data_IF_907632989172
#
_entry.id   IF_907632989172
#
_cell.length_a   1.000
_cell.length_b   1.000
_cell.length_c   1.000
_cell.angle_alpha   90.00
_cell.angle_beta   90.00
_cell.angle_gamma   90.00
#
_symmetry.space_group_name_H-M   'P 1'
#
loop_
_entity.id
_entity.type
_entity.pdbx_description
1 polymer ?
#
# COMPACT_ATOMS: atom_id res chain seq x y z
N UNK A 1 -13.31 -55.54 4.87
CA UNK A 1 -11.77 -55.79 4.82
C UNK A 1 -10.75 -54.62 5.32
N UNK A 2 -10.97 -54.32 7.07
CA UNK A 2 -9.69 -53.90 7.41
C UNK A 2 -9.48 -52.28 7.58
N UNK A 3 -9.89 -51.72 8.69
CA UNK A 3 -9.43 -50.57 9.47
C UNK A 3 -7.71 -50.22 9.18
N UNK A 4 -6.76 -51.07 8.19
CA UNK A 4 -5.23 -51.05 7.94
C UNK A 4 -5.13 -49.87 6.64
N UNK A 5 -6.33 -49.66 5.89
CA UNK A 5 -5.79 -48.75 5.07
C UNK A 5 -6.58 -47.30 5.39
N UNK A 6 -7.19 -47.13 6.57
CA UNK A 6 -7.61 -45.49 7.00
C UNK A 6 -5.92 -45.56 7.79
N UNK A 7 -5.45 -45.89 8.09
CA UNK A 7 -4.12 -45.64 9.07
C UNK A 7 -3.14 -45.17 7.43
N UNK A 8 -3.19 -45.82 6.71
CA UNK A 8 -2.47 -45.66 5.35
C UNK A 8 -2.43 -44.39 5.20
N UNK A 9 -4.22 -44.38 4.42
CA UNK A 9 -4.67 -43.06 4.16
C UNK A 9 -4.15 -41.61 4.83
N UNK A 10 -4.18 -41.97 5.83
CA UNK A 10 -3.92 -40.61 7.33
C UNK A 10 -2.56 -40.21 7.11
N UNK A 11 -1.70 -41.48 7.22
CA UNK A 11 -0.43 -40.85 6.76
C UNK A 11 -0.01 -40.29 5.66
N UNK A 12 -0.94 -40.88 4.48
CA UNK A 12 -0.95 -39.97 3.47
C UNK A 12 -1.53 -38.66 3.41
N UNK A 13 -2.33 -38.28 4.05
CA UNK A 13 -2.73 -37.31 4.48
C UNK A 13 -1.87 -36.11 5.13
N UNK A 14 -0.82 -36.37 6.23
CA UNK A 14 0.14 -36.14 6.91
C UNK A 14 1.24 -35.49 5.89
N UNK A 15 1.33 -36.73 5.18
CA UNK A 15 2.54 -35.65 3.73
C UNK A 15 1.91 -34.96 2.82
N UNK A 16 1.20 -35.14 2.84
CA UNK A 16 0.47 -33.64 1.76
C UNK A 16 0.35 -32.56 2.40
N UNK A 17 -0.17 -32.59 3.89
CA UNK A 17 -0.39 -31.35 4.97
C UNK A 17 1.20 -31.11 5.23
N UNK A 18 1.96 -31.74 4.37
CA UNK A 18 3.81 -31.57 4.97
C UNK A 18 4.45 -31.12 3.50
N UNK A 19 3.67 -31.17 2.02
CA UNK A 19 3.98 -30.41 1.66
C UNK A 19 3.49 -29.57 0.77
N UNK A 20 1.91 -29.20 1.94
CA UNK A 20 1.70 -27.65 1.25
C UNK A 20 2.28 -26.77 2.79
N UNK A 21 3.14 -27.59 3.20
CA UNK A 21 3.80 -26.54 4.26
C UNK A 21 4.92 -25.43 3.98
N UNK A 22 5.68 -26.17 2.60
CA UNK A 22 7.41 -25.82 2.80
C UNK A 22 7.26 -24.94 1.18
N UNK A 23 5.93 -24.83 0.51
CA UNK A 23 6.79 -23.72 -0.81
C UNK A 23 4.93 -22.96 -0.90
N UNK A 24 4.07 -22.83 -0.37
CA UNK A 24 2.29 -22.05 -0.21
C UNK A 24 2.12 -21.51 0.79
N UNK A 25 1.94 -20.00 1.04
CA UNK A 25 1.20 -19.91 1.89
C UNK A 25 -0.44 -19.79 1.32
N UNK A 26 -1.21 -20.10 1.77
CA UNK A 26 -2.60 -20.54 1.11
C UNK A 26 -3.33 -18.98 1.77
N UNK A 27 -3.22 -17.96 1.90
CA UNK A 27 -3.61 -16.73 2.54
C UNK A 27 -5.17 -17.29 2.14
N UNK A 28 -6.28 -17.64 3.77
CA UNK A 28 -7.57 -17.85 3.75
C UNK A 28 -8.13 -16.74 3.47
N UNK A 29 -8.03 -16.27 2.60
CA UNK A 29 -9.29 -14.94 2.26
C UNK A 29 -10.44 -15.65 1.67
N UNK A 30 -11.41 -15.32 2.50
CA UNK A 30 -12.85 -16.52 2.46
C UNK A 30 -13.81 -15.43 1.56
N UNK A 31 -13.78 -15.57 0.15
CA UNK A 31 -14.76 -15.28 -0.52
C UNK A 31 -15.96 -15.99 -1.28
N UNK A 32 -17.71 -15.15 -0.89
CA UNK A 32 -18.45 -16.18 -1.56
C UNK A 32 -18.42 -15.34 -3.09
N UNK A 33 -18.48 -16.32 -4.33
CA UNK A 33 -18.25 -16.12 -5.58
C UNK A 33 -19.32 -14.94 -6.21
N UNK A 34 -18.64 -13.55 -5.99
CA UNK A 34 -19.15 -12.64 -6.15
C UNK A 34 -18.63 -11.86 -7.69
N UNK A 35 -19.07 -11.16 -8.51
CA UNK A 35 -18.18 -10.31 -9.50
C UNK A 35 -17.00 -9.86 -8.81
N UNK A 36 -17.12 -9.56 -7.67
CA UNK A 36 -15.92 -8.56 -7.37
C UNK A 36 -14.46 -9.67 -6.69
N UNK A 37 -14.79 -10.52 -6.60
CA UNK A 37 -13.86 -11.84 -5.78
C UNK A 37 -13.14 -11.95 -7.63
N UNK A 38 -13.91 -11.94 -8.94
CA UNK A 38 -13.60 -12.98 -10.40
C UNK A 38 -13.02 -11.42 -11.11
N UNK A 39 -13.05 -10.25 -10.23
CA UNK A 39 -12.93 -8.94 -11.05
C UNK A 39 -11.61 -8.77 -10.16
N UNK A 40 -11.43 -9.08 -8.72
CA UNK A 40 -9.72 -8.96 -8.20
C UNK A 40 -9.27 -9.93 -8.83
N UNK A 41 -9.19 -11.43 -9.18
CA UNK A 41 -8.49 -12.75 -9.68
C UNK A 41 -8.11 -12.25 -10.99
N UNK A 42 -8.72 -11.29 -11.88
CA UNK A 42 -8.55 -10.77 -13.09
C UNK A 42 -7.09 -9.98 -13.07
N UNK A 43 -7.12 -8.86 -12.27
CA UNK A 43 -6.55 -7.74 -11.83
C UNK A 43 -5.13 -8.88 -11.14
N UNK A 44 -5.20 -9.40 -10.59
CA UNK A 44 -3.74 -10.05 -9.84
C UNK A 44 -3.18 -10.99 -11.07
N UNK A 45 -3.88 -11.41 -11.66
CA UNK A 45 -2.94 -12.49 -13.01
C UNK A 45 -2.64 -10.97 -14.05
N UNK A 46 -3.10 -10.43 -14.09
CA UNK A 46 -2.51 -9.17 -15.15
C UNK A 46 -1.35 -8.62 -13.98
N UNK A 47 -1.88 -8.30 -13.19
CA UNK A 47 -0.39 -7.38 -12.48
C UNK A 47 0.92 -8.35 -11.66
N UNK A 48 0.31 -9.53 -11.90
CA UNK A 48 1.66 -10.31 -10.83
C UNK A 48 2.69 -10.94 -11.49
N UNK A 49 3.29 -10.04 -12.61
CA UNK A 49 4.19 -10.51 -14.05
C UNK A 49 5.74 -9.58 -13.74
N UNK A 50 5.55 -8.54 -12.14
CA UNK A 50 6.68 -7.81 -11.99
C UNK A 50 7.28 -8.67 -10.31
N UNK A 51 8.32 -8.62 -10.17
CA UNK A 51 9.34 -9.07 -9.39
C UNK A 51 8.67 -8.54 -8.02
N UNK A 52 8.72 -7.33 -7.98
CA UNK A 52 7.97 -6.74 -6.96
C UNK A 52 6.54 -6.59 -6.22
N UNK A 53 5.72 -7.82 -7.19
CA UNK A 53 4.32 -8.02 -6.72
C UNK A 53 4.42 -9.55 -6.46
N UNK A 54 3.52 -9.66 -5.30
CA UNK A 54 3.30 -10.63 -4.87
C UNK A 54 2.32 -11.47 -6.03
N UNK A 55 3.04 -13.35 -6.45
CA UNK A 55 2.87 -13.75 -7.25
C UNK A 55 2.03 -14.38 -7.17
N UNK A 56 0.75 -14.28 -8.50
CA UNK A 56 -0.72 -15.07 -7.88
C UNK A 56 -0.33 -16.39 -9.04
N UNK A 57 -0.98 -17.16 -8.26
CA UNK A 57 -0.55 -19.02 -8.52
C UNK A 57 -1.77 -19.54 -9.34
N UNK A 58 -3.20 -18.90 -8.50
CA UNK A 58 -4.22 -19.50 -8.96
C UNK A 58 -5.21 -19.60 -7.80
N UNK A 59 -6.29 -20.07 -7.62
CA UNK A 59 -7.51 -20.52 -6.96
C UNK A 59 -7.72 -21.96 -6.66
N UNK A 60 -8.35 -22.18 -5.15
CA UNK A 60 -8.52 -23.65 -5.18
C UNK A 60 -9.73 -23.58 -3.86
N UNK A 61 -10.24 -24.87 -4.30
CA UNK A 61 -11.54 -25.27 -2.59
C UNK A 61 -11.40 -26.17 -2.38
N UNK A 62 -11.41 -26.15 -0.90
CA UNK A 62 -11.24 -27.36 -0.23
C UNK A 62 -12.46 -28.18 -0.16
N UNK A 63 -12.21 -29.48 -0.20
CA UNK A 63 -13.45 -30.33 -0.33
C UNK A 63 -14.15 -29.38 1.35
N UNK A 64 -15.54 -29.76 0.83
CA UNK A 64 -16.61 -29.41 1.73
C UNK A 64 -16.94 -27.59 2.12
N UNK A 65 -15.89 -26.74 1.99
CA UNK A 65 -15.89 -25.72 1.88
C UNK A 65 -16.46 -24.62 0.14
N UNK A 66 -18.02 -24.28 1.19
CA UNK A 66 -18.45 -23.22 0.24
C UNK A 66 -17.71 -22.31 -0.86
N UNK A 67 -16.38 -21.29 -0.23
CA UNK A 67 -15.67 -20.15 -0.33
C UNK A 67 -14.45 -20.82 -1.05
N UNK A 68 -14.03 -19.87 -2.32
CA UNK A 68 -11.96 -20.16 -2.67
C UNK A 68 -11.43 -19.70 -2.00
N UNK A 69 -10.33 -20.14 -1.90
CA UNK A 69 -9.10 -19.60 -1.44
C UNK A 69 -8.26 -19.57 -2.93
N UNK A 70 -7.16 -18.31 -2.80
CA UNK A 70 -6.21 -18.04 -3.00
C UNK A 70 -4.58 -18.16 -2.71
N UNK A 71 -4.26 -19.16 -3.97
CA UNK A 71 -2.64 -19.47 -3.86
C UNK A 71 -1.87 -18.16 -4.50
N UNK A 72 -1.14 -17.89 -3.50
CA UNK A 72 -0.35 -16.97 -3.68
C UNK A 72 1.00 -17.32 -3.31
N UNK A 73 2.58 -16.60 -3.66
CA UNK A 73 3.69 -16.44 -3.13
C UNK A 73 3.73 -16.06 -1.56
N UNK A 74 4.21 -17.01 -1.20
CA UNK A 74 4.60 -16.71 0.23
C UNK A 74 5.67 -15.64 0.63
N UNK A 75 5.23 -14.46 1.41
CA UNK A 75 6.66 -13.57 1.68
C UNK A 75 6.71 -14.13 3.22
N UNK A 76 7.89 -13.93 3.34
CA UNK A 76 8.21 -14.73 4.99
C UNK A 76 8.80 -13.37 6.23
N UNK A 77 8.43 -12.28 6.22
CA UNK A 77 9.09 -11.81 6.86
C UNK A 77 7.57 -10.63 6.96
N UNK A 78 6.53 -10.86 6.92
CA UNK A 78 5.29 -10.10 7.26
C UNK A 78 5.13 -8.65 6.61
N UNK A 79 4.27 -7.66 7.11
CA UNK A 79 4.18 -6.58 6.38
C UNK A 79 5.42 -5.44 6.31
N UNK A 80 5.03 -4.58 5.67
CA UNK A 80 6.14 -3.60 5.88
C UNK A 80 5.35 -2.36 6.86
N UNK A 81 4.32 -2.69 7.53
CA UNK A 81 4.18 -2.29 8.80
C UNK A 81 4.96 -2.65 9.84
N UNK A 82 4.97 -4.32 9.76
CA UNK A 82 5.73 -5.08 11.18
C UNK A 82 7.08 -4.86 10.38
N UNK A 83 7.61 -4.09 9.87
CA UNK A 83 9.00 -4.85 9.46
C UNK A 83 9.34 -3.32 10.04
N UNK A 84 8.74 -2.25 9.82
CA UNK A 84 9.22 -0.78 10.59
C UNK A 84 8.84 -0.58 11.78
N UNK A 85 8.32 -1.30 12.39
CA UNK A 85 7.84 -1.20 13.95
C UNK A 85 9.00 -2.14 14.82
N UNK A 86 9.45 -2.69 14.75
CA UNK A 86 10.41 -3.25 14.86
C UNK A 86 12.16 -3.28 14.91
N UNK A 87 12.69 -2.63 16.16
CA UNK A 87 13.24 -1.62 16.75
C UNK A 87 14.69 -2.81 16.26
N UNK A 88 14.43 -3.79 16.76
CA UNK A 88 15.24 -4.78 16.08
C UNK A 88 16.76 -4.70 14.60
N UNK A 89 15.55 -4.22 13.99
CA UNK A 89 16.05 -4.38 12.60
C UNK A 89 16.71 -2.83 12.07
N UNK A 90 17.82 -3.18 11.88
CA UNK A 90 18.61 -1.80 11.42
C UNK A 90 17.88 -1.73 9.68
N UNK A 91 17.56 -0.11 9.38
CA UNK A 91 17.04 0.03 8.86
C UNK A 91 17.38 1.58 8.12
N UNK A 92 18.77 1.33 7.50
CA UNK A 92 19.42 2.60 6.67
C UNK A 92 19.04 3.26 5.42
N UNK A 93 19.26 4.17 5.27
CA UNK A 93 19.13 5.16 3.85
C UNK A 93 19.12 3.96 2.76
N UNK A 94 19.94 3.62 2.70
CA UNK A 94 20.39 2.44 1.28
C UNK A 94 19.20 1.28 1.54
N UNK A 95 19.13 1.05 2.41
CA UNK A 95 17.58 0.18 2.44
C UNK A 95 16.29 0.82 2.22
N UNK A 96 15.81 1.66 3.45
CA UNK A 96 14.57 2.51 2.89
C UNK A 96 14.79 3.25 1.37
N UNK A 97 15.70 3.69 0.34
CA UNK A 97 15.77 3.90 -1.05
C UNK A 97 15.62 3.15 -1.63
N UNK A 98 16.05 1.84 -1.86
CA UNK A 98 16.26 0.72 -2.02
C UNK A 98 14.31 0.03 -2.25
N UNK A 99 14.05 0.33 -1.05
CA UNK A 99 12.02 0.01 -1.08
C UNK A 99 11.59 0.87 -1.47
N UNK A 100 11.76 2.25 -1.05
CA UNK A 100 10.94 3.38 -2.12
C UNK A 100 11.23 2.76 -3.80
N UNK A 101 12.28 2.77 -4.50
CA UNK A 101 12.47 2.55 -5.64
C UNK A 101 11.65 1.32 -5.76
N UNK A 102 11.74 -0.03 -5.29
CA UNK A 102 11.01 -1.07 -6.01
C UNK A 102 9.16 -1.22 -5.56
N UNK A 103 8.99 -0.27 -4.75
CA UNK A 103 7.61 0.27 -4.37
C UNK A 103 7.10 1.35 -6.27
N UNK A 104 8.24 2.30 -5.96
CA UNK A 104 7.60 3.09 -7.49
C UNK A 104 7.72 1.91 -8.81
N UNK A 105 8.44 1.14 -8.84
CA UNK A 105 9.25 0.13 -9.92
C UNK A 105 7.44 -0.75 -9.97
N UNK A 106 7.03 -0.89 -8.96
CA UNK A 106 5.38 -2.27 -8.90
C UNK A 106 4.65 -1.08 -9.45
N UNK A 107 4.62 0.34 -8.91
CA UNK A 107 3.25 1.45 -9.02
C UNK A 107 3.75 1.75 -10.51
N UNK A 108 4.54 1.88 -11.03
CA UNK A 108 5.23 2.31 -12.37
C UNK A 108 4.25 1.33 -13.17
N UNK A 109 4.90 0.22 -13.37
CA UNK A 109 4.53 -1.22 -13.84
C UNK A 109 2.39 -1.19 -13.62
N UNK A 110 2.23 -1.16 -12.88
CA UNK A 110 0.98 -1.32 -12.87
C UNK A 110 -0.09 0.02 -13.53
N UNK A 111 0.32 1.61 -13.18
CA UNK A 111 -0.18 2.17 -13.64
C UNK A 111 0.00 2.73 -15.54
N UNK A 112 1.26 2.17 -15.63
CA UNK A 112 2.08 2.56 -17.03
C UNK A 112 2.05 1.15 -18.18
N UNK A 113 2.39 -0.15 -17.92
CA UNK A 113 2.53 -0.62 -18.25
C UNK A 113 0.89 -1.70 -18.53
N UNK A 114 0.42 -1.81 -17.44
CA UNK A 114 -0.82 -2.28 -16.61
C UNK A 114 -2.26 -1.50 -17.27
N UNK A 115 -2.39 -0.31 -16.77
CA UNK A 115 -3.79 0.67 -16.63
C UNK A 115 -4.45 0.13 -15.61
N UNK A 116 -3.44 0.02 -14.17
CA UNK A 116 -3.90 -0.45 -13.40
C UNK A 116 -3.44 0.61 -12.37
N UNK A 117 -5.05 0.94 -11.22
CA UNK A 117 -5.02 1.83 -10.34
C UNK A 117 -5.46 0.83 -8.78
N UNK A 118 -4.39 0.98 -8.19
CA UNK A 118 -4.16 0.19 -6.84
C UNK A 118 -5.03 0.52 -5.90
N UNK A 119 -5.39 1.89 -5.48
CA UNK A 119 -6.30 2.47 -4.81
C UNK A 119 -6.08 1.81 -3.16
N UNK A 120 -5.22 1.64 -2.59
CA UNK A 120 -5.30 0.99 -1.25
C UNK A 120 -3.61 1.20 -0.94
N UNK A 121 -2.70 2.10 -1.16
CA UNK A 121 -1.62 1.86 -0.89
C UNK A 121 -1.25 2.14 0.68
N UNK A 122 -0.70 1.29 1.09
CA UNK A 122 -0.30 1.65 2.78
C UNK A 122 0.76 0.42 3.42
N UNK A 123 1.63 0.73 4.08
CA UNK A 123 2.20 -0.01 4.86
C UNK A 123 1.81 -1.69 4.88
N UNK A 124 0.44 -1.67 5.59
CA UNK A 124 -0.12 -3.35 5.42
C UNK A 124 -0.29 -4.22 3.95
N UNK A 125 -0.26 -3.14 3.33
CA UNK A 125 -0.32 -4.18 1.58
C UNK A 125 0.57 -4.07 0.88
N UNK A 126 1.96 -4.07 1.81
CA UNK A 126 3.33 -4.22 1.02
C UNK A 126 4.01 -5.06 1.98
N UNK A 127 4.43 -6.54 1.78
CA UNK A 127 4.67 -7.70 2.39
C UNK A 127 6.27 -7.43 2.14
N UNK A 128 7.21 -8.36 3.19
CA UNK A 128 8.78 -8.44 3.07
C UNK A 128 9.29 -9.69 2.81
N UNK A 129 9.53 -10.27 1.81
CA UNK A 129 10.02 -11.13 1.16
C UNK A 129 11.91 -10.93 0.69
N UNK A 130 12.10 -12.16 1.76
CA UNK A 130 13.92 -12.16 1.08
C UNK A 130 14.53 -10.66 0.82
N UNK A 131 14.15 -9.79 1.78
CA UNK A 131 14.70 -7.99 1.84
C UNK A 131 14.35 -7.65 0.43
N UNK A 132 13.32 -8.17 -0.27
CA UNK A 132 12.44 -7.22 -0.95
C UNK A 132 11.21 -7.21 -1.01
N UNK A 133 10.50 -6.01 -1.19
CA UNK A 133 9.70 -5.90 -0.98
C UNK A 133 8.28 -6.78 -2.23
N UNK A 134 7.48 -6.71 -1.86
CA UNK A 134 6.13 -7.59 -2.07
C UNK A 134 4.96 -6.72 -2.25
N UNK A 135 4.32 -5.86 -3.22
CA UNK A 135 3.05 -5.43 -2.97
C UNK A 135 2.13 -6.34 -3.61
N UNK A 136 1.03 -6.04 -2.88
CA UNK A 136 -0.21 -7.50 -2.41
C UNK A 136 -1.55 -6.20 -2.03
N UNK A 137 -2.36 -6.99 -1.92
CA UNK A 137 -3.58 -6.91 -1.97
C UNK A 137 -4.77 -5.98 -3.07
N UNK A 138 -4.88 -6.34 -4.23
CA UNK A 138 -5.46 -6.09 -5.24
C UNK A 138 -7.14 -5.31 -4.55
N UNK A 139 -7.15 -6.05 -3.84
CA UNK A 139 -8.87 -5.84 -3.48
C UNK A 139 -9.80 -5.05 -3.76
N UNK A 140 -9.06 -3.75 -4.03
CA UNK A 140 -9.88 -2.42 -4.33
C UNK A 140 -9.53 -1.72 -5.72
N UNK A 141 -8.13 -2.38 -6.42
CA UNK A 141 -7.98 -2.12 -7.84
C UNK A 141 -8.94 -2.16 -8.50
N UNK A 142 -8.31 -0.91 -9.82
CA UNK A 142 -9.49 -0.71 -10.86
C UNK A 142 -8.74 -0.89 -11.93
N UNK A 143 -9.11 -0.57 -12.91
CA UNK A 143 -8.82 -0.69 -14.78
C UNK A 143 -8.77 1.34 -14.82
N UNK A 144 -7.82 2.05 -15.08
CA UNK A 144 -7.68 3.25 -15.42
C UNK A 144 -8.52 3.41 -16.53
N UNK A 145 -9.75 4.93 -16.51
CA UNK A 145 -10.68 5.27 -17.41
C UNK A 145 -11.97 4.94 -16.77
N UNK A 146 -12.52 3.34 -15.73
CA UNK A 146 -13.51 2.79 -15.23
C UNK A 146 -14.34 3.82 -13.97
N UNK A 147 -15.32 4.22 -14.44
CA UNK A 147 -16.28 5.37 -13.26
C UNK A 147 -16.65 4.29 -12.36
N UNK A 148 -15.67 4.03 -11.00
CA UNK A 148 -15.96 3.92 -10.01
C UNK A 148 -15.95 5.06 -9.27
N UNK A 149 -16.83 6.06 -9.35
CA UNK A 149 -17.13 6.70 -8.33
C UNK A 149 -17.36 5.96 -6.84
N UNK A 150 -16.33 6.77 -6.00
CA UNK A 150 -16.49 5.97 -4.49
C UNK A 150 -17.40 6.57 -3.51
N UNK A 151 -18.63 6.03 -3.55
CA UNK A 151 -20.34 6.48 -2.57
C UNK A 151 -19.91 6.50 -1.32
N UNK A 152 -18.37 5.52 -0.27
CA UNK A 152 -17.89 5.74 0.54
C UNK A 152 -16.76 5.92 1.15
N UNK A 153 -15.93 6.62 1.75
CA UNK A 153 -15.13 6.45 1.97
C UNK A 153 -14.11 5.01 2.66
N UNK A 154 -13.09 4.38 1.75
CA UNK A 154 -12.60 3.18 1.90
C UNK A 154 -10.98 3.49 2.10
N UNK A 155 -10.81 2.59 2.82
CA UNK A 155 -9.01 2.54 3.04
C UNK A 155 -8.32 2.40 4.38
N UNK A 156 -7.26 2.37 4.86
CA UNK A 156 -6.61 3.31 6.08
C UNK A 156 -6.60 4.42 6.02
N UNK A 157 -7.68 5.03 6.92
CA UNK A 157 -8.40 6.43 6.93
C UNK A 157 -6.84 7.73 6.62
N UNK A 158 -5.64 7.16 7.61
CA UNK A 158 -4.22 8.17 7.40
C UNK A 158 -3.88 8.29 6.06
N UNK A 159 -3.77 7.44 4.95
CA UNK A 159 -2.94 7.34 3.45
C UNK A 159 -4.48 8.09 2.67
N UNK A 160 -5.50 8.12 3.07
CA UNK A 160 -6.72 8.32 1.85
C UNK A 160 -6.49 9.75 1.50
N UNK A 161 -6.57 9.76 -0.15
CA UNK A 161 -6.35 10.99 -0.56
C UNK A 161 -7.44 11.74 -0.40
N UNK A 162 -7.00 13.17 0.24
CA UNK A 162 -8.26 14.42 0.79
C UNK A 162 -9.37 14.67 -0.01
N UNK A 163 -9.79 14.33 -1.18
CA UNK A 163 -10.18 14.44 -2.49
C UNK A 163 -11.15 13.27 -1.91
N UNK A 164 -10.71 11.89 -2.34
CA UNK A 164 -11.23 11.07 -1.28
C UNK A 164 -12.28 10.95 -0.15
N UNK A 165 -11.79 11.65 0.48
CA UNK A 165 -12.22 12.17 2.11
C UNK A 165 -13.52 13.15 2.25
N UNK A 166 -13.37 14.21 1.24
CA UNK A 166 -14.15 15.12 1.39
C UNK A 166 -15.51 14.57 0.69
N UNK A 167 -16.35 14.69 1.16
CA UNK A 167 -17.52 13.70 0.84
C UNK A 167 -18.45 14.66 0.33
N UNK A 168 -18.42 15.87 0.10
CA UNK A 168 -18.97 16.99 -0.62
C UNK A 168 -18.69 17.22 -1.75
N UNK A 169 -17.58 17.02 -2.33
CA UNK A 169 -17.01 16.72 -3.91
C UNK A 169 -17.08 15.40 -4.15
N UNK A 170 -17.56 15.41 -5.26
CA UNK A 170 -17.73 13.92 -6.39
C UNK A 170 -16.58 13.58 -6.33
N UNK A 171 -15.41 13.14 -6.05
CA UNK A 171 -14.27 12.30 -6.73
C UNK A 171 -13.60 10.97 -7.17
N UNK A 172 -13.23 11.11 -8.20
CA UNK A 172 -13.13 10.17 -8.98
C UNK A 172 -11.67 9.64 -8.28
N UNK A 173 -11.50 8.19 -7.71
CA UNK A 173 -9.92 8.37 -7.48
C UNK A 173 -9.39 7.36 -8.68
N UNK A 174 -8.11 8.11 -8.84
CA UNK A 174 -7.22 8.00 -10.06
C UNK A 174 -5.42 7.44 -9.34
N UNK A 175 -4.98 7.73 -10.91
CA UNK A 175 -3.37 7.03 -10.34
C UNK A 175 -2.96 8.02 -9.22
N UNK A 176 -3.25 9.23 -9.02
CA UNK A 176 -3.15 10.15 -8.60
C UNK A 176 -3.11 10.12 -6.58
N UNK A 177 -4.20 9.51 -6.93
CA UNK A 177 -4.67 8.85 -5.47
C UNK A 177 -3.55 7.72 -4.55
N UNK A 178 -2.72 7.00 -5.69
CA UNK A 178 -1.68 6.19 -5.25
C UNK A 178 -0.70 6.81 -5.12
N UNK A 179 -0.30 7.83 -5.85
CA UNK A 179 0.35 8.92 -6.19
C UNK A 179 0.32 9.70 -4.40
N UNK A 180 -0.73 9.80 -3.94
CA UNK A 180 -0.74 10.63 -2.25
C UNK A 180 -0.30 9.38 -1.22
N UNK A 181 -0.70 8.35 -1.55
CA UNK A 181 -0.76 7.26 -0.43
C UNK A 181 1.20 6.80 -0.69
N UNK A 182 1.88 7.09 -1.68
CA UNK A 182 3.13 6.87 -1.89
C UNK A 182 4.12 8.08 -1.17
N UNK A 183 3.32 8.91 -0.93
CA UNK A 183 3.80 10.38 -0.23
C UNK A 183 4.10 10.19 1.12
N UNK A 184 3.13 8.94 2.02
CA UNK A 184 3.53 8.96 2.89
C UNK A 184 3.83 7.87 3.35
N UNK A 185 3.92 6.69 2.04
CA UNK A 185 4.94 5.22 2.59
C UNK A 185 6.07 6.25 2.54
N UNK A 186 6.68 6.87 1.59
CA UNK A 186 8.41 7.43 1.54
C UNK A 186 8.17 8.14 2.87
N UNK A 187 7.37 8.81 3.29
CA UNK A 187 7.94 9.51 4.77
C UNK A 187 7.92 8.65 5.88
N UNK A 188 7.03 7.28 6.02
CA UNK A 188 7.22 6.50 6.83
C UNK A 188 8.51 5.36 6.21
N UNK A 189 8.64 5.13 5.68
CA UNK A 189 10.17 4.68 4.87
C UNK A 189 11.48 5.15 6.03
N UNK A 190 11.35 6.57 6.36
CA UNK A 190 12.45 7.31 6.97
C UNK A 190 11.94 7.41 8.39
N UNK A 191 10.48 7.81 8.71
CA UNK A 191 10.02 7.77 10.02
C UNK A 191 9.90 6.41 11.39
N UNK A 192 9.47 5.31 10.39
CA UNK A 192 9.20 4.11 10.69
C UNK A 192 7.81 4.23 11.54
N UNK A 193 7.28 5.28 11.77
CA UNK A 193 5.86 5.50 12.27
C UNK A 193 5.10 5.64 11.51
N UNK A 194 3.62 5.22 12.07
CA UNK A 194 2.57 5.82 11.24
C UNK A 194 2.45 6.95 10.97
N UNK A 195 1.89 8.00 9.99
CA UNK A 195 1.35 9.13 10.32
C UNK A 195 0.50 9.47 11.13
N UNK A 196 0.81 10.57 11.53
CA UNK A 196 -0.49 11.24 12.58
C UNK A 196 -0.33 10.41 14.28
N UNK A 197 0.48 9.67 14.52
CA UNK A 197 0.43 8.76 15.62
C UNK A 197 0.52 9.47 17.09
N UNK A 198 0.70 10.45 16.86
CA UNK A 198 0.53 12.21 18.12
C UNK A 198 -0.61 12.62 18.25
N UNK A 199 -2.10 12.06 16.79
CA UNK A 199 -3.00 13.11 16.97
C UNK A 199 -4.45 12.03 17.77
N UNK A 200 -5.59 12.50 18.34
CA UNK A 200 -6.21 12.27 19.13
C UNK A 200 -7.65 12.12 17.73
N UNK A 201 -7.66 10.52 17.48
CA UNK A 201 -8.21 10.29 16.59
C UNK A 201 -9.39 10.93 16.13
N UNK A 202 -10.47 11.52 16.99
CA UNK A 202 -11.63 12.43 16.67
C UNK A 202 -11.63 13.59 15.67
N UNK A 203 -10.32 14.15 15.50
CA UNK A 203 -10.48 15.00 14.16
C UNK A 203 -9.46 14.95 12.94
N UNK A 204 -8.85 13.62 13.31
CA UNK A 204 -7.99 13.88 11.72
C UNK A 204 -8.51 14.05 10.64
N UNK A 205 -9.57 13.55 10.31
CA UNK A 205 -10.14 13.98 9.02
C UNK A 205 -9.99 15.17 8.41
N UNK A 206 -10.48 15.90 9.70
CA UNK A 206 -10.85 17.58 9.57
C UNK A 206 -9.39 17.88 9.19
N UNK A 207 -8.01 17.66 10.05
CA UNK A 207 -6.82 18.00 10.49
C UNK A 207 -6.00 17.93 8.47
N UNK A 208 -6.43 16.50 7.81
CA UNK A 208 -6.04 16.31 6.83
C UNK A 208 -6.09 16.80 5.72
N UNK A 209 -7.88 17.56 5.73
CA UNK A 209 -8.72 17.64 5.00
C UNK A 209 -8.17 19.82 5.19
N UNK A 210 -7.80 20.05 5.73
CA UNK A 210 -7.25 21.22 6.02
C UNK A 210 -5.71 21.67 5.58
N UNK A 211 -5.11 20.44 5.59
CA UNK A 211 -3.41 20.39 4.72
C UNK A 211 -2.57 20.33 5.91
N UNK A 212 -2.80 19.36 6.90
CA UNK A 212 -2.05 19.06 7.88
C UNK A 212 -0.90 17.28 7.19
N UNK A 213 0.23 17.62 7.32
CA UNK A 213 1.02 16.54 6.40
C UNK A 213 1.88 16.63 7.89
N UNK A 214 2.54 15.67 7.87
CA UNK A 214 3.64 15.28 8.65
C UNK A 214 5.58 16.02 7.96
N UNK A 215 6.15 16.38 9.46
CA UNK A 215 7.02 17.04 9.37
C UNK A 215 8.20 16.53 8.81
N UNK A 216 8.95 16.91 8.25
CA UNK A 216 10.41 15.97 7.90
C UNK A 216 11.03 15.26 8.96
N UNK A 217 11.34 13.89 8.67
CA UNK A 217 12.49 13.55 9.26
C UNK A 217 13.79 13.68 9.24
N UNK A 218 14.30 14.21 10.26
CA UNK A 218 15.76 14.38 10.55
C UNK A 218 16.64 13.62 9.62
N UNK A 219 17.64 13.55 9.32
CA UNK A 219 18.63 12.98 8.65
C UNK A 219 18.22 12.13 7.44
N UNK A 220 17.38 12.19 7.07
CA UNK A 220 16.53 12.16 5.55
C UNK A 220 17.39 12.94 4.15
N UNK A 221 17.64 12.12 3.30
CA UNK A 221 18.10 12.77 2.45
C UNK A 221 16.98 14.28 1.95
N UNK A 222 17.62 15.12 1.45
CA UNK A 222 17.12 16.57 1.17
C UNK A 222 16.22 16.46 -0.34
N UNK A 223 16.37 15.15 -1.46
CA UNK A 223 15.53 15.21 -2.31
C UNK A 223 14.70 14.11 -2.24
N UNK A 224 14.78 13.52 -1.45
CA UNK A 224 13.66 12.18 -1.08
C UNK A 224 12.22 12.94 -0.18
N UNK A 225 12.84 14.18 0.88
CA UNK A 225 11.69 15.04 1.40
C UNK A 225 10.84 15.93 0.39
N UNK A 226 11.71 16.47 -0.55
CA UNK A 226 10.92 17.28 -1.63
C UNK A 226 9.91 16.42 -2.63
N UNK A 227 10.31 14.90 -3.04
CA UNK A 227 9.57 14.19 -3.41
C UNK A 227 8.88 13.77 -2.73
N UNK A 228 8.40 13.04 -1.87
CA UNK A 228 7.63 12.35 -1.06
C UNK A 228 6.57 13.69 -0.61
N UNK A 229 6.62 15.08 -0.31
CA UNK A 229 6.33 15.95 -0.51
C UNK A 229 5.37 16.39 -1.48
N UNK A 230 6.09 16.55 -2.68
CA UNK A 230 5.60 16.66 -3.90
C UNK A 230 4.20 15.24 -3.91
N UNK A 231 4.88 14.52 -3.45
CA UNK A 231 3.43 13.48 -3.56
C UNK A 231 2.28 13.47 -2.60
N UNK A 232 2.67 14.29 -1.90
CA UNK A 232 1.06 14.14 -0.70
C UNK A 232 0.50 15.62 -0.74
N UNK A 233 0.88 16.63 -1.95
CA UNK A 233 0.14 17.76 -2.37
C UNK A 233 -1.86 17.17 -2.35
N UNK A 234 -1.62 18.59 -1.91
CA UNK A 234 -3.96 18.46 -1.60
C UNK A 234 -3.93 18.33 -3.38
N UNK A 235 -3.92 19.27 -4.01
CA UNK A 235 -4.62 18.99 -5.73
C UNK A 235 -3.89 17.77 -6.16
N UNK A 236 -4.98 17.01 -6.58
CA UNK A 236 -4.43 16.29 -7.35
C UNK A 236 -3.43 16.13 -8.68
N UNK A 237 -3.24 17.60 -9.25
CA UNK A 237 -2.96 17.49 -10.51
C UNK A 237 -1.34 18.27 -10.25
N UNK A 238 -1.20 19.32 -9.24
CA UNK A 238 0.22 19.08 -8.21
C UNK A 238 1.09 17.76 -8.46
N UNK A 239 0.46 16.75 -7.91
CA UNK A 239 1.57 15.87 -7.95
C UNK A 239 2.18 14.93 -8.99
N UNK A 240 3.08 14.43 -8.70
CA UNK A 240 3.83 13.60 -9.99
C UNK A 240 3.37 12.68 -10.73
N UNK A 241 3.58 12.44 -12.05
CA UNK A 241 2.71 11.01 -11.88
C UNK A 241 3.78 10.43 -11.48
N UNK A 242 3.64 8.38 -11.45
CA UNK A 242 5.00 7.95 -11.07
C UNK A 242 6.42 7.55 -12.00
N UNK A 243 6.16 7.73 -13.43
CA UNK A 243 6.99 7.76 -14.36
C UNK A 243 8.16 9.28 -13.47
N UNK A 244 7.66 10.53 -13.49
CA UNK A 244 8.21 11.16 -12.32
C UNK A 244 8.86 11.46 -11.54
N UNK A 245 8.13 10.39 -10.42
CA UNK A 245 8.42 9.97 -9.06
C UNK A 245 9.70 8.67 -9.36
N UNK A 246 9.79 8.03 -10.39
CA UNK A 246 10.40 6.42 -10.92
C UNK A 246 11.83 7.40 -10.73
N UNK A 247 11.96 9.05 -12.22
CA UNK A 247 13.00 9.00 -12.12
C UNK A 247 13.93 9.72 -11.15
N UNK A 248 12.79 10.76 -10.31
CA UNK A 248 13.28 11.35 -9.21
C UNK A 248 14.24 10.25 -8.24
N UNK A 249 13.40 9.50 -7.68
CA UNK A 249 14.23 8.31 -7.18
C UNK A 249 15.40 7.70 -7.97
N UNK A 250 15.52 7.75 -8.88
CA UNK A 250 16.48 7.04 -9.55
C UNK A 250 18.06 7.73 -9.48
N UNK A 251 17.61 8.90 -9.68
CA UNK A 251 18.47 10.54 -9.43
C UNK A 251 19.00 11.03 -8.23
N UNK A 252 18.41 10.13 -6.83
CA UNK A 252 19.50 10.07 -5.60
C UNK A 252 19.99 9.17 -5.64
N UNK A 253 21.36 9.63 -5.16
CA UNK A 253 22.75 8.66 -4.92
C UNK A 253 22.43 8.32 -3.91
N UNK A 254 22.38 6.61 -3.63
CA UNK A 254 22.61 5.72 -2.38
C UNK A 254 23.56 6.24 -1.40
N UNK A 255 24.76 6.37 -2.29
CA UNK A 255 26.16 6.56 -1.34
C UNK A 255 26.18 8.23 -0.39
N UNK A 256 25.29 8.46 -0.94
CA UNK A 256 25.52 9.99 -0.53
C UNK A 256 24.20 10.51 0.33
N UNK A 257 24.12 10.59 1.31
CA UNK A 257 22.99 10.80 2.23
C UNK A 257 22.21 12.06 2.36
N UNK A 258 23.07 13.00 1.67
CA UNK A 258 22.93 14.45 1.71
C UNK A 258 21.44 14.58 2.81
N UNK A 259 22.18 14.87 3.83
CA UNK A 259 20.60 14.73 5.12
C UNK A 259 20.62 16.47 5.57
N UNK A 260 19.39 16.42 5.56
CA UNK A 260 18.72 17.43 6.51
C UNK A 260 19.55 17.48 7.76
N UNK A 261 20.45 18.74 7.87
CA UNK A 261 21.12 18.96 9.58
C UNK A 261 19.95 19.93 10.11
N UNK A 262 18.89 20.89 9.70
CA UNK A 262 18.42 21.52 10.22
C UNK A 262 16.30 21.42 10.40
N UNK A 263 15.99 21.81 11.23
CA UNK A 263 14.54 21.67 11.19
C UNK A 263 13.83 22.38 9.92
N UNK A 264 13.01 21.94 8.96
CA UNK A 264 13.04 22.65 8.21
C UNK A 264 11.49 23.80 8.19
N UNK A 265 11.78 24.64 8.94
CA UNK A 265 10.83 25.79 8.93
C UNK A 265 10.72 25.69 7.51
N UNK A 266 9.45 25.23 7.51
CA UNK A 266 8.52 25.44 6.04
C UNK A 266 7.33 26.78 5.74
N UNK A 267 7.68 27.38 4.86
CA UNK A 267 6.41 28.25 4.85
C UNK A 267 5.17 28.09 5.40
N UNK A 268 4.53 28.99 6.14
CA UNK A 268 3.13 29.08 6.95
C UNK A 268 3.03 29.26 5.48
N UNK A 269 1.81 29.15 4.64
CA UNK A 269 1.20 29.18 3.61
C UNK A 269 0.05 28.72 4.36
N UNK A 270 -1.06 29.78 5.14
CA UNK A 270 -2.37 29.88 5.47
C UNK A 270 -2.40 30.40 4.53
N UNK A 271 -3.20 29.79 3.53
CA UNK A 271 -4.46 30.04 2.45
C UNK A 271 -5.56 29.51 3.43
N UNK A 272 -6.09 30.52 3.85
CA UNK A 272 -7.88 30.09 4.63
C UNK A 272 -8.54 30.38 3.71
N UNK A 273 -8.33 29.00 2.88
CA UNK A 273 -9.60 28.17 2.62
C UNK A 273 -10.71 27.99 3.41
N UNK A 274 -11.64 28.82 4.03
CA UNK A 274 -12.67 28.62 4.98
C UNK A 274 -13.33 27.21 4.82
N UNK A 275 -13.57 25.95 4.33
CA UNK A 275 -13.91 24.87 4.27
C UNK A 275 -14.55 25.33 5.85
N UNK A 276 -15.66 24.99 5.65
CA UNK A 276 -17.12 25.47 7.03
C UNK A 276 -17.05 24.34 7.97
N UNK A 277 -15.56 23.56 8.31
CA UNK A 277 -15.70 22.83 9.10
C UNK A 277 -16.66 21.98 10.24
N UNK A 278 -17.88 23.13 10.08
CA UNK A 278 -19.11 22.97 10.75
C UNK A 278 -20.11 22.26 9.85
N UNK A 279 -19.91 22.05 8.72
CA UNK A 279 -20.37 21.09 7.73
C UNK A 279 -20.43 20.20 7.49
N UNK A 280 -18.94 19.59 8.07
CA UNK A 280 -18.48 18.35 7.55
C UNK A 280 -18.64 17.14 9.25
N UNK A 281 -18.07 17.82 10.55
CA UNK A 281 -18.71 17.01 11.52
C UNK A 281 -20.02 17.40 12.08
N UNK A 282 -21.28 17.43 11.46
CA UNK A 282 -22.67 17.07 11.32
C UNK A 282 -23.15 16.41 10.50
N UNK A 283 -23.02 14.68 11.27
CA UNK A 283 -23.51 13.52 10.73
C UNK A 283 -22.97 12.72 10.76
N UNK A 284 -22.77 12.60 12.86
CA UNK A 284 -22.83 11.21 12.86
C UNK A 284 -24.00 10.41 13.39
#
# INVERSE_FOLDING_TARGET
>A
MRLKNLKKLLRKKKSITKYVTEMVFCLHIFFYGTYKFFFKIKIMKIASHHPNIIRFYGITKLQYEKKYSLILENADNGTLRDYLRNDAITFKWKEQLKFAKEIASAILWLHDDKGIVHRDLHPNNVLIHQNTIKLADFGRSSLKGTDCYNTEVWGVLLYVDPKALNRNIPYKINEKSDIYNLGFLFWELTSRKPPFDDLENDYITCKILSGKREEPVLDTNVKFIELYQKCWKHEPDERPNISQVNSELNSIDSKNNNASIVPYEGEKNVHSCQIDVNKICQQE
#
